data_IF_839667954808
#
_entry.id   IF_839667954808
#
_cell.length_a   1.000
_cell.length_b   1.000
_cell.length_c   1.000
_cell.angle_alpha   90.00
_cell.angle_beta   90.00
_cell.angle_gamma   90.00
#
_symmetry.space_group_name_H-M   'P 1'
#
loop_
_entity.id
_entity.type
_entity.pdbx_description
1 polymer ?
#
# COMPACT_ATOMS: atom_id res chain seq x y z
N UNK A 1 26.57 13.20 9.28
CA UNK A 1 25.63 11.88 8.95
C UNK A 1 24.53 12.37 9.71
N UNK A 2 23.07 12.48 8.95
CA UNK A 2 22.15 13.02 9.97
C UNK A 2 21.02 11.32 10.73
N UNK A 3 20.59 11.35 11.77
CA UNK A 3 20.66 10.03 12.34
C UNK A 3 18.75 10.22 12.04
N UNK A 4 18.39 8.71 11.02
CA UNK A 4 17.11 8.73 10.97
C UNK A 4 16.66 7.95 12.08
N UNK A 5 15.92 8.20 13.07
CA UNK A 5 15.65 8.26 14.60
C UNK A 5 13.96 7.90 14.25
N UNK A 6 13.57 6.44 14.45
CA UNK A 6 12.39 6.38 14.52
C UNK A 6 11.05 7.05 15.82
N UNK A 7 10.24 7.57 15.37
CA UNK A 7 8.95 8.49 16.53
C UNK A 7 8.91 7.52 17.31
N UNK A 8 9.10 7.98 19.05
CA UNK A 8 9.11 6.88 20.03
C UNK A 8 8.26 7.83 21.22
N UNK A 9 7.65 7.02 22.11
CA UNK A 9 6.69 7.07 22.76
C UNK A 9 4.96 6.65 22.59
N UNK A 10 4.25 7.32 23.63
CA UNK A 10 2.36 7.31 23.16
C UNK A 10 1.47 8.35 23.66
N UNK A 11 2.85 9.53 24.08
CA UNK A 11 1.84 10.43 24.85
C UNK A 11 0.90 11.50 23.89
N UNK A 12 0.79 11.56 22.50
CA UNK A 12 -0.13 11.84 21.34
C UNK A 12 -0.88 10.99 20.53
N UNK A 13 -0.57 9.25 20.83
CA UNK A 13 -1.45 8.64 20.14
C UNK A 13 -3.00 8.99 20.39
N UNK A 14 -3.74 8.38 19.04
CA UNK A 14 -5.05 8.74 19.24
C UNK A 14 -5.83 7.58 20.22
N UNK A 15 -6.44 7.16 20.54
CA UNK A 15 -7.86 6.71 21.22
C UNK A 15 -9.04 7.03 21.10
N UNK A 16 -9.80 5.82 20.82
CA UNK A 16 -11.13 5.43 20.45
C UNK A 16 -11.56 4.66 21.65
N UNK A 17 -12.78 4.75 22.55
CA UNK A 17 -13.67 3.93 23.37
C UNK A 17 -12.21 3.30 23.95
N UNK A 18 -10.98 3.45 24.46
CA UNK A 18 -10.17 2.90 25.16
C UNK A 18 -9.11 2.38 23.99
N UNK A 19 -9.37 2.12 22.91
CA UNK A 19 -8.70 1.31 22.08
C UNK A 19 -7.57 2.29 21.19
N UNK A 20 -6.79 1.49 20.88
CA UNK A 20 -5.71 2.35 20.23
C UNK A 20 -5.45 2.62 18.82
N UNK A 21 -5.50 4.02 18.45
CA UNK A 21 -5.66 3.74 16.45
C UNK A 21 -4.14 4.09 16.07
N UNK A 22 -4.66 2.79 15.18
CA UNK A 22 -3.11 2.42 14.43
C UNK A 22 -3.82 3.04 12.91
N UNK A 23 -1.82 3.15 12.26
CA UNK A 23 -2.14 3.63 11.22
C UNK A 23 -1.15 2.94 10.04
N UNK A 24 -0.82 2.84 9.05
CA UNK A 24 -0.25 2.18 8.28
C UNK A 24 -1.01 1.57 6.68
N UNK A 25 -0.01 0.82 5.99
CA UNK A 25 0.05 0.71 4.30
C UNK A 25 0.17 -0.90 4.18
N UNK A 26 -0.01 -1.49 2.93
CA UNK A 26 0.60 -2.27 2.38
C UNK A 26 0.88 -1.81 0.77
N UNK A 27 2.23 -1.57 1.27
CA UNK A 27 3.14 -0.92 0.56
C UNK A 27 3.51 -1.82 -1.13
N UNK A 28 3.14 -1.54 -2.06
CA UNK A 28 3.54 -2.61 -2.87
C UNK A 28 3.93 -2.03 -4.26
N UNK A 29 4.43 -2.73 -5.30
CA UNK A 29 4.88 -2.53 -6.67
C UNK A 29 4.60 -3.77 -7.81
N UNK A 30 4.17 -3.06 -9.10
CA UNK A 30 3.72 -4.19 -10.15
C UNK A 30 5.80 -4.97 -10.55
N UNK A 31 5.66 -6.23 -10.68
CA UNK A 31 6.76 -6.71 -10.87
C UNK A 31 7.09 -6.41 -12.59
N UNK A 32 8.31 -6.51 -12.90
CA UNK A 32 8.68 -6.22 -14.20
C UNK A 32 8.57 -7.45 -15.03
N UNK A 33 7.38 -7.82 -15.76
CA UNK A 33 6.84 -8.76 -16.63
C UNK A 33 6.67 -8.33 -18.21
N UNK A 34 6.97 -9.06 -19.28
CA UNK A 34 6.79 -8.42 -20.43
C UNK A 34 5.67 -8.58 -20.98
N UNK A 35 4.21 -8.69 -20.02
CA UNK A 35 3.24 -8.53 -20.05
C UNK A 35 2.16 -8.90 -18.70
N UNK A 36 1.79 -8.87 -17.93
CA UNK A 36 0.67 -9.03 -17.19
C UNK A 36 -1.15 -9.61 -17.79
N UNK A 37 -1.30 -10.34 -17.63
CA UNK A 37 -2.19 -10.99 -18.61
C UNK A 37 -2.96 -10.01 -17.53
N UNK A 38 -4.56 -9.69 -18.00
CA UNK A 38 -5.51 -9.00 -17.80
C UNK A 38 -6.41 -9.75 -16.74
N UNK A 39 -6.04 -10.74 -15.91
CA UNK A 39 -6.86 -11.47 -15.10
C UNK A 39 -6.36 -11.35 -13.79
N UNK A 40 -4.88 -11.58 -13.70
CA UNK A 40 -3.98 -11.95 -12.74
C UNK A 40 -3.25 -10.91 -11.60
N UNK A 41 -4.10 -10.22 -11.03
CA UNK A 41 -3.01 -8.63 -10.20
C UNK A 41 -2.50 -9.10 -9.55
N UNK A 42 -2.94 -10.54 -8.22
CA UNK A 42 -2.16 -11.09 -7.62
C UNK A 42 -0.95 -11.42 -8.38
N UNK A 43 -0.79 -12.06 -9.43
CA UNK A 43 0.68 -12.81 -10.05
C UNK A 43 1.54 -11.08 -10.39
N UNK A 44 0.52 -9.92 -11.15
CA UNK A 44 1.39 -8.87 -11.13
C UNK A 44 2.00 -7.86 -10.57
N UNK A 45 1.19 -8.01 -9.08
CA UNK A 45 2.08 -7.43 -7.95
C UNK A 45 3.10 -8.07 -6.79
N UNK A 46 4.09 -7.35 -6.13
CA UNK A 46 4.41 -7.98 -4.82
C UNK A 46 4.08 -7.13 -4.03
N UNK A 47 3.91 -7.30 -2.92
CA UNK A 47 3.68 -6.85 -1.33
C UNK A 47 4.91 -6.39 -1.20
N UNK A 48 5.32 -6.01 0.18
CA UNK A 48 6.43 -5.24 1.36
C UNK A 48 6.14 -5.88 2.38
N UNK A 49 6.49 -7.02 2.97
CA UNK A 49 6.33 -7.43 4.71
C UNK A 49 7.20 -6.65 5.40
N UNK A 50 7.65 -6.63 6.78
CA UNK A 50 8.68 -6.07 7.79
C UNK A 50 8.44 -7.55 8.57
N UNK A 51 9.35 -7.84 9.59
CA UNK A 51 9.79 -8.68 10.39
C UNK A 51 9.12 -7.01 11.68
N UNK A 52 8.27 -7.93 12.65
CA UNK A 52 8.37 -7.67 14.09
C UNK A 52 9.63 -7.49 14.78
N UNK A 53 9.78 -6.60 15.62
CA UNK A 53 10.79 -5.98 16.15
C UNK A 53 11.32 -7.33 17.30
N UNK A 54 10.97 -8.30 17.29
CA UNK A 54 11.08 -9.54 18.02
C UNK A 54 11.39 -10.62 16.67
N UNK A 55 11.41 -10.70 15.87
CA UNK A 55 11.66 -11.69 14.53
C UNK A 55 10.90 -12.84 14.70
N UNK A 56 9.50 -12.37 15.19
CA UNK A 56 8.76 -14.08 15.51
C UNK A 56 7.57 -14.07 14.30
N UNK A 57 7.41 -12.95 13.52
CA UNK A 57 5.94 -12.34 12.74
C UNK A 57 6.43 -12.01 11.11
N UNK A 58 5.63 -11.97 10.33
CA UNK A 58 5.90 -11.02 9.74
C UNK A 58 4.32 -10.40 8.92
N UNK A 59 4.48 -8.90 8.56
CA UNK A 59 3.25 -8.12 9.21
C UNK A 59 3.67 -6.75 8.13
N UNK A 60 2.18 -6.25 7.59
CA UNK A 60 2.43 -4.77 6.81
C UNK A 60 3.12 -3.34 7.53
N UNK A 61 3.50 -2.39 7.76
CA UNK A 61 4.63 -1.16 8.23
C UNK A 61 3.04 -0.56 8.88
N UNK A 62 3.35 -0.82 10.23
CA UNK A 62 2.17 0.15 10.88
C UNK A 62 2.75 0.62 12.27
N UNK A 63 2.20 1.72 12.85
CA UNK A 63 2.09 1.98 14.11
C UNK A 63 0.95 3.05 14.74
N UNK A 64 1.55 3.82 15.69
CA UNK A 64 0.62 5.02 16.29
C UNK A 64 0.62 5.90 15.92
N UNK A 65 -1.31 5.95 15.33
CA UNK A 65 -1.50 7.80 14.80
C UNK A 65 -1.75 8.59 16.00
N UNK A 66 -0.46 9.66 15.66
CA UNK A 66 -0.40 10.72 16.45
C UNK A 66 -1.20 11.72 16.34
N UNK A 67 -1.71 12.78 17.47
CA UNK A 67 -2.42 14.00 17.76
C UNK A 67 -1.85 14.86 15.99
N UNK A 68 -0.99 14.81 16.16
CA UNK A 68 -0.09 15.78 15.67
C UNK A 68 0.12 15.88 13.68
N UNK A 69 -0.47 14.63 12.87
CA UNK A 69 -0.46 14.18 11.88
C UNK A 69 -1.93 13.70 11.18
N UNK A 70 -1.98 14.18 9.89
CA UNK A 70 -2.62 13.17 9.63
C UNK A 70 -2.49 11.44 9.02
N UNK A 71 -3.31 10.92 9.20
CA UNK A 71 -3.87 9.42 9.16
C UNK A 71 -3.05 8.87 8.34
N UNK A 72 -3.21 9.19 6.99
CA UNK A 72 -2.54 8.96 5.99
C UNK A 72 -0.43 9.76 6.27
N UNK A 73 -0.22 10.78 6.47
CA UNK A 73 1.15 10.79 7.19
C UNK A 73 1.46 9.93 8.60
N UNK A 74 0.95 9.71 8.78
CA UNK A 74 1.38 8.77 9.84
C UNK A 74 1.72 6.80 9.15
N UNK A 75 0.93 6.85 8.45
CA UNK A 75 1.00 5.59 7.24
C UNK A 75 2.20 5.87 6.89
N UNK A 76 2.37 6.56 5.76
CA UNK A 76 3.74 7.18 5.55
C UNK A 76 5.47 7.10 6.20
N UNK A 77 5.13 8.03 7.57
CA UNK A 77 6.04 7.73 8.41
C UNK A 77 6.16 6.52 8.80
N UNK A 78 5.67 5.36 9.22
CA UNK A 78 5.58 3.71 9.17
C UNK A 78 6.56 3.19 8.23
N UNK A 79 5.92 3.16 7.22
CA UNK A 79 6.26 3.10 6.02
C UNK A 79 7.85 3.56 5.89
N UNK A 80 8.08 4.60 6.55
CA UNK A 80 9.70 4.97 6.61
C UNK A 80 9.74 4.59 7.27
N UNK A 81 9.17 4.68 8.65
CA UNK A 81 10.51 3.92 10.07
C UNK A 81 10.61 2.53 9.72
N UNK A 82 9.60 1.64 9.77
CA UNK A 82 9.66 0.30 9.90
C UNK A 82 10.26 -0.29 8.25
N UNK A 83 10.01 0.21 7.21
CA UNK A 83 10.05 -0.65 6.07
C UNK A 83 11.23 0.56 4.96
N UNK A 84 11.22 1.69 5.27
CA UNK A 84 12.72 2.35 4.56
C UNK A 84 11.84 2.67 3.22
N UNK A 85 10.39 2.68 3.01
CA UNK A 85 10.05 3.01 1.61
C UNK A 85 9.21 4.32 1.50
N UNK A 86 9.33 4.83 0.40
CA UNK A 86 8.49 5.99 0.16
C UNK A 86 7.23 5.51 -1.05
N UNK A 87 6.01 6.51 -1.64
CA UNK A 87 5.26 6.29 -2.18
C UNK A 87 4.02 6.96 -2.42
N UNK A 88 3.23 7.07 -3.45
CA UNK A 88 1.62 7.07 -3.27
C UNK A 88 0.98 6.10 -3.03
N UNK A 89 -0.36 7.01 -1.79
CA UNK A 89 -1.64 6.30 -1.76
C UNK A 89 -2.13 6.35 -3.22
N UNK A 90 -3.09 5.50 -3.21
CA UNK A 90 -3.93 5.17 -4.04
C UNK A 90 -5.48 5.22 -3.70
N UNK A 91 -5.42 4.62 -2.00
CA UNK A 91 -6.64 4.40 -1.21
C UNK A 91 -6.63 4.14 -0.21
N UNK A 92 -8.12 4.18 0.41
CA UNK A 92 -7.84 3.39 1.74
C UNK A 92 -8.62 2.18 1.89
N UNK A 93 -7.51 1.19 2.24
CA UNK A 93 -8.18 -0.34 2.10
C UNK A 93 -9.20 -0.88 3.03
N UNK A 94 -9.55 0.02 4.69
CA UNK A 94 -10.49 -0.55 5.28
C UNK A 94 -9.76 -0.21 6.65
N UNK A 95 -10.93 -0.44 7.74
CA UNK A 95 -10.15 -0.83 9.52
C UNK A 95 -10.77 -2.13 9.46
N UNK A 96 -9.87 -2.20 10.63
CA UNK A 96 -10.08 -3.43 11.59
C UNK A 96 -9.30 -3.68 12.62
N UNK A 97 -10.47 -4.73 13.84
CA UNK A 97 -10.00 -4.41 15.18
C UNK A 97 -9.19 -5.39 15.19
N UNK A 98 -7.75 -5.45 15.99
CA UNK A 98 -6.86 -6.32 16.71
C UNK A 98 -7.62 -7.58 16.98
N UNK A 99 -7.11 -8.86 17.31
CA UNK A 99 -7.96 -10.02 17.53
C UNK A 99 -8.27 -9.74 19.46
N UNK A 100 -7.37 -8.83 20.04
CA UNK A 100 -7.61 -8.36 21.48
C UNK A 100 -8.38 -7.16 21.18
N UNK A 101 -8.90 -6.59 20.47
CA UNK A 101 -9.59 -5.72 19.96
C UNK A 101 -9.25 -4.08 20.70
N UNK A 102 -8.16 -4.44 21.34
CA UNK A 102 -7.25 -2.94 22.10
C UNK A 102 -6.74 -1.81 21.08
N UNK A 103 -6.84 -2.62 19.56
CA UNK A 103 -6.49 -1.70 18.38
C UNK A 103 -7.36 -2.23 17.14
N UNK A 104 -7.07 -0.63 16.95
CA UNK A 104 -8.24 -0.40 15.07
C UNK A 104 -6.87 -0.04 14.67
N UNK A 105 -6.94 -0.95 13.16
CA UNK A 105 -6.12 -0.87 12.07
C UNK A 105 -6.53 -0.14 10.96
N UNK A 106 -5.92 1.17 10.78
CA UNK A 106 -6.52 1.81 9.26
C UNK A 106 -5.51 1.27 8.44
N UNK A 107 -5.97 1.26 7.46
CA UNK A 107 -4.74 0.55 6.23
C UNK A 107 -4.98 1.27 4.87
N UNK A 108 -3.99 1.70 3.81
CA UNK A 108 -3.59 2.21 2.84
C UNK A 108 -3.04 1.45 2.25
N UNK A 109 -3.55 1.74 0.19
CA UNK A 109 -2.76 1.12 -0.47
C UNK A 109 -1.83 1.94 -0.69
N UNK A 110 -0.63 1.61 -0.68
CA UNK A 110 0.50 2.79 -1.22
C UNK A 110 1.59 1.57 -2.47
N UNK A 111 1.67 2.56 -3.69
CA UNK A 111 2.35 1.95 -4.86
C UNK A 111 4.30 2.84 -4.30
N UNK A 112 4.81 1.99 -4.23
CA UNK A 112 6.15 2.37 -3.91
C UNK A 112 6.70 2.90 -4.85
N UNK A 113 7.47 4.02 -4.64
CA UNK A 113 8.01 4.89 -5.68
C UNK A 113 9.67 4.96 -5.38
N UNK A 114 9.94 4.70 -4.21
CA UNK A 114 11.69 4.45 -3.64
C UNK A 114 11.66 3.53 -2.64
N UNK A 115 12.93 2.92 -2.61
CA UNK A 115 13.23 2.05 -1.64
C UNK A 115 14.32 2.25 -1.03
N UNK A 116 14.37 2.94 0.29
CA UNK A 116 16.01 3.10 0.72
C UNK A 116 16.59 2.33 1.47
N UNK A 117 18.07 2.54 1.09
CA UNK A 117 19.22 1.69 1.55
C UNK A 117 19.43 1.67 2.99
N UNK A 118 19.04 2.69 3.86
CA UNK A 118 18.85 2.95 5.27
C UNK A 118 18.01 3.53 5.32
N UNK A 119 17.36 3.21 6.71
CA UNK A 119 16.17 3.84 7.52
C UNK A 119 16.10 3.43 9.02
N UNK A 120 15.05 4.37 9.51
CA UNK A 120 15.18 3.94 11.01
C UNK A 120 15.43 2.84 11.50
N UNK A 121 14.30 2.06 11.57
CA UNK A 121 14.40 0.35 12.17
C UNK A 121 14.42 -0.47 11.54
N UNK A 122 15.98 -0.26 10.73
CA UNK A 122 16.57 -1.56 9.54
C UNK A 122 17.43 -1.83 10.87
N UNK A 123 17.91 -1.83 12.11
CA UNK A 123 18.49 -2.87 12.85
C UNK A 123 17.49 -3.94 13.43
N UNK A 124 16.13 -3.54 13.47
CA UNK A 124 15.20 -3.97 14.14
C UNK A 124 14.84 -4.94 13.82
N UNK A 125 14.18 -4.72 12.32
CA UNK A 125 13.47 -5.29 11.08
C UNK A 125 13.96 -5.73 9.95
N UNK A 126 13.74 -6.66 9.67
CA UNK A 126 14.03 -7.23 8.15
C UNK A 126 12.61 -6.81 7.53
N UNK A 127 12.84 -6.99 5.77
CA UNK A 127 11.84 -6.27 4.97
C UNK A 127 11.74 -7.12 3.83
N UNK A 128 11.07 -7.77 3.22
CA UNK A 128 10.81 -8.57 2.62
C UNK A 128 9.43 -8.10 1.42
N UNK A 129 10.33 -8.19 0.08
CA UNK A 129 9.48 -8.62 -1.08
C UNK A 129 8.64 -9.72 -0.98
N UNK A 130 7.44 -9.90 -1.05
CA UNK A 130 6.61 -10.98 -1.06
C UNK A 130 5.50 -11.15 -2.22
N UNK A 131 5.40 -12.35 -2.76
CA UNK A 131 3.55 -12.38 -3.63
C UNK A 131 2.88 -11.94 -2.52
N UNK A 132 1.67 -11.96 -3.28
CA UNK A 132 0.25 -11.95 -2.62
C UNK A 132 -0.10 -13.28 -2.01
N UNK A 133 0.45 -14.35 -2.57
CA UNK A 133 -0.11 -15.71 -2.27
C UNK A 133 0.90 -15.93 -1.24
N UNK A 134 2.22 -16.06 -0.72
CA UNK A 134 3.33 -15.74 0.40
C UNK A 134 2.54 -14.61 1.44
N UNK A 135 2.23 -13.46 0.99
CA UNK A 135 1.73 -12.65 1.91
C UNK A 135 1.03 -13.68 3.01
N UNK A 136 0.06 -13.84 2.85
CA UNK A 136 -1.12 -14.52 2.70
C UNK A 136 -0.85 -15.63 3.95
N UNK A 137 0.14 -16.51 3.33
CA UNK A 137 0.73 -17.69 4.28
C UNK A 137 1.42 -17.15 5.41
N UNK A 138 2.36 -16.02 5.52
CA UNK A 138 2.64 -15.30 6.39
C UNK A 138 2.48 -14.80 7.43
N UNK A 139 1.27 -14.20 7.10
CA UNK A 139 0.97 -13.06 7.80
C UNK A 139 -0.43 -14.09 8.72
N UNK A 140 -0.21 -13.81 9.94
CA UNK A 140 -1.03 -14.35 10.72
C UNK A 140 -2.06 -14.07 11.53
N UNK A 141 -2.60 -12.71 10.95
CA UNK A 141 -4.11 -11.96 11.56
C UNK A 141 -4.95 -11.95 10.30
N UNK A 142 -5.95 -12.51 11.03
CA UNK A 142 -6.89 -12.75 9.68
C UNK A 142 -7.33 -11.31 8.74
N UNK A 143 -7.12 -10.01 9.39
CA UNK A 143 -7.38 -8.99 8.62
C UNK A 143 -6.59 -8.70 7.67
N UNK A 144 -5.13 -9.66 7.90
CA UNK A 144 -4.00 -9.08 6.97
C UNK A 144 -4.51 -9.65 5.70
N UNK A 145 -5.07 -10.50 6.01
CA UNK A 145 -5.70 -11.61 4.32
C UNK A 145 -7.15 -10.76 3.80
N UNK A 146 -7.82 -10.22 4.36
CA UNK A 146 -8.87 -9.43 4.04
C UNK A 146 -8.47 -8.21 3.73
N UNK A 147 -7.40 -7.79 4.18
CA UNK A 147 -6.75 -5.78 3.82
C UNK A 147 -5.93 -6.26 2.06
N UNK A 148 -5.91 -7.50 2.02
CA UNK A 148 -4.88 -8.00 0.66
C UNK A 148 -6.03 -8.30 -0.23
N UNK A 149 -7.58 -8.78 0.15
CA UNK A 149 -8.69 -8.74 -0.58
C UNK A 149 -8.34 -7.68 -1.06
N UNK A 150 -9.16 -6.26 -0.13
CA UNK A 150 -8.84 -5.43 -0.28
C UNK A 150 -8.07 -4.55 -1.47
N UNK A 151 -7.03 -4.92 -1.34
CA UNK A 151 -5.66 -4.28 -2.40
C UNK A 151 -6.13 -4.54 -3.58
N UNK A 152 -6.21 -5.97 -3.79
CA UNK A 152 -6.93 -6.26 -5.41
C UNK A 152 -8.33 -5.72 -5.61
N UNK A 153 -9.08 -5.81 -5.05
CA UNK A 153 -10.41 -5.04 -5.56
C UNK A 153 -10.08 -3.71 -6.06
N UNK A 154 -9.11 -2.39 -4.93
CA UNK A 154 -8.81 -1.50 -5.31
C UNK A 154 -8.05 -1.20 -6.81
N UNK A 155 -7.37 -2.29 -6.78
CA UNK A 155 -6.47 -2.40 -8.43
C UNK A 155 -7.18 -3.15 -9.74
N UNK A 156 -8.11 -3.53 -9.25
CA UNK A 156 -8.60 -3.91 -10.42
C UNK A 156 -9.81 -3.18 -10.82
N UNK A 157 -10.51 -2.10 -9.86
CA UNK A 157 -11.41 -1.17 -10.03
C UNK A 157 -10.58 0.40 -10.99
N UNK A 158 -9.06 0.06 -10.65
CA UNK A 158 -8.65 1.24 -10.83
C UNK A 158 -7.63 0.73 -12.82
N UNK A 159 -7.74 -0.34 -13.04
CA UNK A 159 -7.42 -0.95 -14.35
C UNK A 159 -8.50 -0.55 -15.50
N UNK A 160 -10.34 -0.62 -15.17
CA UNK A 160 -10.97 -0.52 -15.66
C UNK A 160 -11.12 1.10 -16.17
N UNK A 161 -10.54 1.85 -15.41
CA UNK A 161 -10.89 3.00 -15.68
C UNK A 161 -9.58 3.65 -16.35
N UNK A 162 -8.52 3.65 -16.19
CA UNK A 162 -7.01 3.67 -17.33
C UNK A 162 -8.16 3.38 -18.89
N UNK A 163 -8.75 2.26 -19.34
CA UNK A 163 -9.39 1.44 -20.27
C UNK A 163 -10.03 2.08 -20.99
N UNK A 164 -11.66 3.23 -20.06
CA UNK A 164 -12.50 3.47 -20.79
C UNK A 164 -11.94 5.04 -21.25
N UNK A 165 -10.42 5.58 -20.74
CA UNK A 165 -10.07 7.37 -20.73
C UNK A 165 -9.34 6.83 -22.29
N UNK A 166 -9.06 5.61 -22.98
CA UNK A 166 -8.39 5.37 -23.72
C UNK A 166 -9.62 5.22 -25.21
N UNK A 167 -9.90 4.88 -25.06
CA UNK A 167 -11.05 4.75 -25.94
C UNK A 167 -11.75 6.08 -26.76
N UNK A 168 -11.72 6.79 -26.40
CA UNK A 168 -12.25 8.41 -26.57
C UNK A 168 -10.92 9.39 -27.54
N UNK A 169 -10.05 8.96 -27.83
CA UNK A 169 -9.35 9.50 -28.13
C UNK A 169 -8.94 8.82 -29.49
N UNK A 170 -10.05 8.25 -30.15
CA UNK A 170 -9.93 8.05 -31.73
C UNK A 170 -11.27 8.36 -32.36
N UNK A 171 -11.24 9.34 -32.99
CA UNK A 171 -12.10 9.91 -34.32
C UNK A 171 -11.03 10.17 -35.20
N UNK A 172 -11.04 9.48 -36.30
CA UNK A 172 -10.52 10.20 -37.65
C UNK A 172 -11.17 11.04 -38.68
N UNK A 173 -10.35 12.50 -37.99
CA UNK A 173 -10.77 13.55 -39.49
C UNK A 173 -10.39 12.80 -41.05
N UNK A 174 -12.11 12.43 -41.57
CA UNK A 174 -12.07 12.54 -42.66
C UNK A 174 -12.26 13.79 -43.33
N UNK A 175 -10.99 14.30 -44.16
CA UNK A 175 -11.26 14.94 -45.30
C UNK A 175 -11.27 14.98 -46.77
N UNK A 176 -12.28 15.72 -47.30
CA UNK A 176 -12.12 15.92 -48.83
C UNK A 176 -12.37 14.45 -49.46
N UNK A 177 -13.47 14.31 -50.64
CA UNK A 177 -13.38 14.43 -52.07
C UNK A 177 -14.50 14.63 -52.69
N UNK A 178 -14.97 14.61 -54.01
CA UNK A 178 -14.36 15.78 -54.87
C UNK A 178 -15.42 16.40 -55.61
N UNK A 179 -14.86 17.98 -55.93
CA UNK A 179 -15.26 18.81 -57.31
C UNK A 179 -15.86 17.97 -58.64
N UNK A 180 -16.72 18.19 -59.33
CA UNK A 180 -17.19 18.63 -60.62
C UNK A 180 -18.62 17.54 -61.25
N UNK A 181 -19.15 17.95 -62.50
CA UNK A 181 -20.10 17.59 -63.25
C UNK A 181 -21.29 18.16 -62.67
N UNK A 182 -22.69 18.40 -63.18
CA UNK A 182 -23.22 19.22 -64.49
C UNK A 182 -22.68 20.84 -64.77
#
# INVERSE_FOLDING_TARGET
>A
MVELVSRRGRTLQRYNSGCRLVAGCIPYRFKKTDKPSLGDIDQAIEVMVVSSQKGRELMFPKGGWELDESMQAAAAREAFEEAGVRGKFEGKLGKWPSKEQDKIHHMFAMRVTEVLPQWPEMNARERKWVSVAEAREVCKHAWMSEALDKLQELLSTSSEQDNCSAQHALTPLTENSILSCT
#
